data_IF_550098885584
#
_entry.id   IF_550098885584
#
_cell.length_a   1.000
_cell.length_b   1.000
_cell.length_c   1.000
_cell.angle_alpha   90.00
_cell.angle_beta   90.00
_cell.angle_gamma   90.00
#
_symmetry.space_group_name_H-M   'P 1'
#
loop_
_entity.id
_entity.type
_entity.pdbx_description
1 polymer ?
#
# COMPACT_ATOMS: atom_id res chain seq x y z
N UNK A 1 -18.62 2.24 4.69
CA UNK A 1 -18.80 1.65 3.21
C UNK A 1 -17.68 2.35 2.39
N UNK A 2 -18.40 3.41 1.52
CA UNK A 2 -17.84 4.36 0.46
C UNK A 2 -16.21 4.19 0.50
N UNK A 3 -15.80 4.87 1.61
CA UNK A 3 -14.60 4.79 1.58
C UNK A 3 -13.62 3.92 1.34
N UNK A 4 -14.00 2.57 1.81
CA UNK A 4 -13.40 1.45 2.03
C UNK A 4 -13.71 0.77 0.67
N UNK A 5 -14.93 1.12 -0.31
CA UNK A 5 -14.85 0.61 -1.56
C UNK A 5 -14.07 1.28 -2.13
N UNK A 6 -13.52 2.48 -2.44
CA UNK A 6 -13.20 3.15 -3.21
C UNK A 6 -11.47 2.73 -3.18
N UNK A 7 -11.03 2.33 -1.88
CA UNK A 7 -9.47 1.88 -1.67
C UNK A 7 -9.51 0.56 -1.94
N UNK A 8 -10.20 0.11 -2.09
CA UNK A 8 -10.71 -1.56 -2.37
C UNK A 8 -10.44 -1.84 -4.10
N UNK A 9 -11.20 -0.95 -4.48
CA UNK A 9 -11.21 -0.47 -5.99
C UNK A 9 -10.08 -0.51 -6.86
N UNK A 10 -9.39 1.05 -5.92
CA UNK A 10 -7.73 1.92 -6.05
C UNK A 10 -6.52 0.29 -5.86
N UNK A 11 -7.06 -0.11 -4.95
CA UNK A 11 -5.29 -1.36 -4.80
C UNK A 11 -5.92 -2.39 -5.94
N UNK A 12 -7.43 -2.88 -6.32
CA UNK A 12 -7.74 -3.99 -7.33
C UNK A 12 -7.07 -3.68 -8.66
N UNK A 13 -6.99 -1.98 -8.78
CA UNK A 13 -6.97 -1.46 -9.99
C UNK A 13 -5.40 -1.19 -10.34
N UNK A 14 -4.59 -1.23 -9.24
CA UNK A 14 -2.95 -1.22 -8.94
C UNK A 14 -2.52 -2.90 -9.54
N UNK A 15 -3.35 -3.94 -8.60
CA UNK A 15 -2.70 -5.14 -8.75
C UNK A 15 -3.20 -5.81 -10.05
N UNK A 16 -4.13 -5.27 -10.77
CA UNK A 16 -4.58 -6.08 -12.11
C UNK A 16 -3.45 -5.26 -13.29
N UNK A 17 -3.21 -3.89 -12.89
CA UNK A 17 -2.05 -3.20 -13.87
C UNK A 17 -0.27 -3.84 -13.21
N UNK A 18 -0.56 -4.50 -12.62
CA UNK A 18 0.74 -4.46 -12.00
C UNK A 18 1.53 -3.37 -11.24
N UNK A 19 1.11 -2.15 -11.18
CA UNK A 19 1.41 -1.10 -10.30
C UNK A 19 1.81 -1.35 -9.38
N UNK A 20 3.29 -1.07 -8.82
CA UNK A 20 4.01 -1.68 -7.23
C UNK A 20 3.11 -0.58 -6.64
N UNK A 21 3.20 0.76 -7.02
CA UNK A 21 2.62 1.48 -5.78
C UNK A 21 1.60 1.45 -5.75
N UNK A 22 0.58 0.54 -5.08
CA UNK A 22 -0.53 1.14 -4.56
C UNK A 22 -1.05 2.37 -4.09
N UNK A 23 -2.56 3.06 -4.35
CA UNK A 23 -2.97 4.62 -3.56
C UNK A 23 -2.04 4.55 -2.25
N UNK A 24 -2.66 3.90 -1.01
CA UNK A 24 -1.45 4.00 0.03
C UNK A 24 -0.21 3.62 0.12
N UNK A 25 0.28 2.85 -0.28
CA UNK A 25 1.58 3.01 -0.55
C UNK A 25 2.60 4.09 -1.26
N UNK A 26 1.88 5.14 -2.38
CA UNK A 26 2.45 6.09 -3.01
C UNK A 26 1.97 7.46 -2.01
N UNK A 27 0.82 7.60 -1.33
CA UNK A 27 0.84 8.54 0.20
C UNK A 27 1.72 8.11 0.88
N UNK A 28 2.11 7.33 1.31
CA UNK A 28 2.87 6.87 2.71
C UNK A 28 4.00 7.09 2.20
N UNK A 29 4.79 6.80 1.31
CA UNK A 29 6.18 7.21 0.47
C UNK A 29 6.35 8.38 0.21
N UNK A 30 5.22 9.35 -0.03
CA UNK A 30 5.46 10.47 -0.64
C UNK A 30 5.38 10.98 1.02
N UNK A 31 4.83 10.82 1.74
CA UNK A 31 4.70 11.43 2.81
C UNK A 31 6.16 12.03 3.77
N UNK A 32 6.60 10.04 3.76
CA UNK A 32 8.31 9.74 4.25
C UNK A 32 9.27 10.45 3.47
N UNK A 33 9.35 11.01 2.63
CA UNK A 33 9.76 11.99 1.19
C UNK A 33 10.16 13.60 1.59
N UNK A 34 8.70 13.88 1.90
CA UNK A 34 8.47 15.32 2.96
C UNK A 34 8.88 15.21 3.98
N UNK A 35 9.07 14.48 4.95
CA UNK A 35 9.29 14.58 6.26
C UNK A 35 10.78 14.98 6.49
N UNK A 36 11.31 15.50 7.66
CA UNK A 36 12.53 15.95 7.81
C UNK A 36 13.69 14.96 8.22
N UNK A 37 14.58 14.66 8.13
CA UNK A 37 15.35 13.46 8.45
C UNK A 37 15.27 13.16 10.23
N UNK A 38 15.79 14.40 10.99
CA UNK A 38 15.81 14.22 12.12
C UNK A 38 14.48 13.33 12.99
N UNK A 39 13.04 13.72 12.09
CA UNK A 39 12.13 12.97 12.70
C UNK A 39 12.09 11.61 11.98
N UNK A 40 12.51 11.12 11.10
CA UNK A 40 12.90 9.93 10.46
C UNK A 40 13.55 8.94 11.53
N UNK A 41 14.53 9.90 11.70
CA UNK A 41 15.82 8.99 12.55
C UNK A 41 15.23 8.85 14.00
N UNK A 42 14.36 9.39 14.80
CA UNK A 42 13.73 9.34 15.81
C UNK A 42 12.54 8.55 15.70
N UNK A 43 11.79 8.38 14.58
CA UNK A 43 10.80 7.37 14.29
C UNK A 43 11.80 5.83 14.30
N UNK A 44 12.34 5.90 13.54
CA UNK A 44 13.37 4.72 13.55
C UNK A 44 13.73 4.11 14.79
N UNK A 45 14.48 4.95 15.57
CA UNK A 45 15.26 4.47 16.92
C UNK A 45 14.27 4.55 17.77
N UNK A 46 13.24 4.97 17.88
CA UNK A 46 12.21 4.20 18.64
C UNK A 46 11.46 3.08 18.14
N UNK A 47 11.08 2.76 17.00
CA UNK A 47 10.06 1.97 16.55
C UNK A 47 10.93 0.89 15.99
N UNK A 48 12.02 0.62 15.68
CA UNK A 48 13.22 -0.16 15.16
C UNK A 48 12.61 -0.90 13.57
N UNK A 49 12.27 -2.12 13.96
CA UNK A 49 11.82 -2.78 12.74
C UNK A 49 10.29 -2.52 12.63
N UNK A 50 9.32 -2.17 13.49
CA UNK A 50 7.99 -1.44 13.54
C UNK A 50 7.89 -0.80 13.11
N UNK A 51 8.61 0.31 12.44
CA UNK A 51 8.64 1.68 11.55
C UNK A 51 7.61 1.74 10.72
N UNK A 52 8.07 0.89 9.41
CA UNK A 52 7.08 0.85 8.40
C UNK A 52 5.23 0.27 9.01
N UNK A 53 5.40 -1.44 9.79
CA UNK A 53 4.14 -1.51 10.24
C UNK A 53 3.51 -0.19 10.55
N UNK A 54 3.89 0.20 11.61
CA UNK A 54 3.12 1.99 12.21
C UNK A 54 2.96 2.70 11.52
N UNK A 55 3.67 3.57 10.57
CA UNK A 55 3.53 4.30 9.54
C UNK A 55 2.28 4.35 8.81
N UNK A 56 2.02 2.68 8.55
CA UNK A 56 1.09 2.04 7.45
C UNK A 56 -0.46 2.55 8.18
N UNK A 57 -0.37 2.22 9.39
CA UNK A 57 -1.27 2.13 10.26
C UNK A 57 -1.53 3.57 10.49
N UNK A 58 -0.86 3.92 11.01
CA UNK A 58 -1.02 5.53 10.88
C UNK A 58 -1.93 6.08 9.97
N UNK A 59 -1.56 6.01 8.66
CA UNK A 59 -2.44 6.19 7.64
C UNK A 59 -3.54 5.68 7.49
N UNK A 60 -4.04 4.64 8.08
CA UNK A 60 -4.93 3.82 7.90
C UNK A 60 -6.16 4.04 9.04
N UNK A 61 -5.50 4.90 10.11
CA UNK A 61 -6.16 5.33 11.20
C UNK A 61 -7.03 6.85 10.70
N UNK A 62 -5.71 7.37 9.73
CA UNK A 62 -5.91 8.50 9.26
C UNK A 62 -7.06 8.69 7.91
N UNK A 63 -7.11 7.41 7.29
CA UNK A 63 -8.34 7.15 6.22
C UNK A 63 -9.34 6.98 6.58
N UNK A 64 -9.38 6.22 7.66
CA UNK A 64 -10.51 5.78 9.03
C UNK A 64 -11.18 7.10 9.51
N UNK A 65 -10.44 7.85 10.00
CA UNK A 65 -11.06 9.28 10.55
C UNK A 65 -11.31 9.91 8.96
N UNK A 66 -11.09 10.10 8.21
CA UNK A 66 -11.29 11.01 6.99
C UNK A 66 -13.01 10.34 6.69
N UNK A 67 -12.72 9.15 6.47
CA UNK A 67 -14.08 8.05 6.27
C UNK A 67 -15.46 8.37 7.19
N UNK A 68 -15.17 8.44 8.54
CA UNK A 68 -15.73 8.82 9.64
C UNK A 68 -16.62 10.04 9.41
N UNK A 69 -15.17 11.13 9.26
CA UNK A 69 -16.22 12.76 9.24
C UNK A 69 -16.68 12.93 8.02
N UNK A 70 -16.28 12.12 6.65
CA UNK A 70 -17.16 12.23 5.41
C UNK A 70 -18.11 11.78 5.79
N UNK A 71 -18.71 10.60 6.63
CA UNK A 71 -20.05 10.27 6.87
C UNK A 71 -21.06 11.30 7.76
N UNK A 72 -20.49 11.36 8.37
CA UNK A 72 -20.63 12.31 9.84
C UNK A 72 -20.95 13.81 9.16
N UNK A 73 -20.31 14.19 8.13
CA UNK A 73 -20.55 15.70 7.50
C UNK A 73 -21.75 15.34 6.61
N UNK A 74 -21.97 13.94 6.27
CA UNK A 74 -22.88 13.57 5.06
C UNK A 74 -24.26 13.74 5.39
N UNK A 75 -24.56 14.00 6.92
CA UNK A 75 -25.64 14.29 8.02
C UNK A 75 -26.33 15.74 7.57
N UNK A 76 -25.14 16.29 6.84
CA UNK A 76 -25.58 18.05 7.31
C UNK A 76 -25.41 18.27 5.65
N UNK A 77 -24.70 17.94 4.89
CA UNK A 77 -24.43 18.46 3.32
C UNK A 77 -23.23 17.58 2.97
N UNK A 78 -24.04 16.58 1.66
CA UNK A 78 -23.37 15.67 0.23
C UNK A 78 -22.74 16.05 -0.10
N UNK A 79 -22.35 17.52 -0.27
CA UNK A 79 -21.55 18.41 -0.85
C UNK A 79 -19.94 18.52 0.41
N UNK A 80 -20.38 18.52 1.19
CA UNK A 80 -18.73 18.63 2.18
C UNK A 80 -17.94 17.10 2.44
N UNK A 81 -19.23 16.10 2.03
CA UNK A 81 -18.51 14.66 2.34
C UNK A 81 -17.88 14.41 0.70
N UNK A 82 -18.11 15.24 0.00
CA UNK A 82 -17.89 15.17 -1.91
C UNK A 82 -16.58 15.72 -1.34
N UNK A 83 -16.48 17.05 -0.74
CA UNK A 83 -15.36 17.87 -1.08
C UNK A 83 -14.18 16.79 0.15
N UNK A 84 -14.65 16.31 1.04
CA UNK A 84 -13.49 14.92 1.74
C UNK A 84 -12.99 13.71 1.08
N UNK A 85 -13.55 13.10 0.09
CA UNK A 85 -13.26 12.19 -0.85
C UNK A 85 -12.39 13.12 -2.09
N UNK A 86 -12.69 14.28 -3.13
CA UNK A 86 -12.44 14.86 -3.80
C UNK A 86 -10.57 15.50 -3.30
N UNK A 87 -10.65 15.89 -2.00
CA UNK A 87 -9.43 16.50 -1.32
C UNK A 87 -8.54 14.69 -1.17
N UNK A 88 -8.99 13.42 -0.37
CA UNK A 88 -8.36 12.23 -0.71
C UNK A 88 -7.60 11.98 -2.11
N UNK A 89 -8.66 12.35 -3.06
CA UNK A 89 -8.19 11.68 -4.58
C UNK A 89 -7.18 12.79 -4.71
N UNK A 90 -7.18 14.11 -4.67
CA UNK A 90 -6.49 14.74 -5.01
C UNK A 90 -4.76 14.99 -4.14
N UNK A 91 -4.63 14.25 -3.13
CA UNK A 91 -3.23 13.91 -2.10
C UNK A 91 -2.70 13.16 -2.81
N UNK A 92 -3.89 11.92 -3.33
CA UNK A 92 -3.47 10.77 -3.74
C UNK A 92 -2.18 10.93 -5.37
N UNK A 93 -3.33 11.50 -5.98
CA UNK A 93 -3.07 12.55 -7.39
C UNK A 93 -1.47 12.65 -6.81
N UNK A 94 -1.56 14.24 -6.64
CA UNK A 94 -0.44 14.67 -5.70
C UNK A 94 0.95 14.03 -5.25
N UNK A 95 0.99 12.87 -4.51
CA UNK A 95 1.66 11.79 -4.56
C UNK A 95 2.21 11.06 -5.37
N UNK A 96 1.33 11.23 -6.77
CA UNK A 96 1.73 9.73 -7.83
C UNK A 96 2.53 11.40 -8.29
N UNK A 97 2.22 11.88 -8.74
CA UNK A 97 2.60 13.32 -9.87
C UNK A 97 4.02 13.70 -8.95
N UNK A 98 3.83 14.09 -7.93
CA UNK A 98 5.29 14.73 -7.40
C UNK A 98 6.36 13.76 -6.45
N UNK A 99 6.08 12.09 -6.31
CA UNK A 99 6.96 11.20 -5.62
C UNK A 99 7.63 11.22 -6.27
N UNK A 100 8.88 10.37 -6.27
CA UNK A 100 10.41 9.95 -6.67
C UNK A 100 10.37 8.52 -7.88
N UNK A 101 9.01 8.18 -7.76
CA UNK A 101 8.83 7.04 -8.60
C UNK A 101 8.84 6.81 -9.51
N UNK A 102 8.77 8.63 -10.47
CA UNK A 102 8.23 8.68 -11.84
C UNK A 102 6.75 8.63 -12.22
N UNK A 103 6.28 9.39 -13.14
CA UNK A 103 4.86 9.23 -13.11
C UNK A 103 5.03 8.66 -14.36
N UNK A 104 4.70 7.27 -14.36
CA UNK A 104 3.74 6.21 -15.52
C UNK A 104 1.94 6.67 -15.53
N UNK A 105 1.50 6.92 -16.61
CA UNK A 105 -0.07 6.63 -17.31
C UNK A 105 -0.51 5.54 -16.15
N UNK A 106 0.00 4.44 -16.16
CA UNK A 106 -1.03 3.21 -15.51
C UNK A 106 -0.89 3.66 -13.75
N UNK A 107 0.12 4.48 -13.05
CA UNK A 107 0.09 4.71 -12.12
C UNK A 107 -0.63 5.55 -11.81
N UNK A 108 -1.14 6.29 -12.41
CA UNK A 108 -2.14 7.19 -11.69
C UNK A 108 -4.12 6.55 -11.77
N UNK A 109 -3.92 5.57 -12.70
CA UNK A 109 -5.00 4.86 -12.86
C UNK A 109 -5.34 4.33 -11.65
N UNK A 110 -5.16 3.34 -10.78
CA UNK A 110 -5.56 3.53 -9.56
C UNK A 110 -6.49 4.37 -8.50
N UNK A 111 -5.45 5.90 -8.84
CA UNK A 111 -5.77 6.89 -7.66
C UNK A 111 -7.09 7.40 -8.55
N UNK A 112 -7.44 7.21 -9.67
CA UNK A 112 -8.69 7.70 -10.59
C UNK A 112 -9.48 6.77 -10.41
N UNK A 113 -9.35 5.48 -10.01
CA UNK A 113 -10.64 4.41 -10.25
C UNK A 113 -11.25 4.49 -8.50
N UNK A 114 -10.07 4.79 -7.54
CA UNK A 114 -10.66 4.34 -6.44
C UNK A 114 -11.60 6.30 -6.14
N UNK A 115 -11.10 7.34 -6.43
CA UNK A 115 -11.12 8.40 -6.66
C UNK A 115 -13.14 8.14 -7.06
N UNK A 116 -13.05 8.35 -8.15
CA UNK A 116 -14.08 7.79 -8.95
C UNK A 116 -15.24 7.27 -8.20
N UNK A 117 -14.94 5.78 -7.78
CA UNK A 117 -16.02 5.28 -6.98
C UNK A 117 -16.24 5.88 -5.68
N UNK A 118 -15.07 6.76 -4.77
CA UNK A 118 -15.62 7.87 -3.83
C UNK A 118 -16.39 8.55 -4.19
N UNK A 119 -16.16 9.39 -5.36
CA UNK A 119 -17.42 10.32 -5.85
C UNK A 119 -18.67 10.18 -6.24
N UNK A 120 -18.38 8.82 -6.93
CA UNK A 120 -19.88 8.38 -7.55
C UNK A 120 -20.83 8.16 -6.58
N UNK A 121 -19.91 7.02 -5.32
CA UNK A 121 -20.48 6.21 -4.63
C UNK A 121 -21.15 7.24 -3.34
N UNK A 122 -20.47 8.33 -3.06
CA UNK A 122 -20.93 9.32 -2.28
C UNK A 122 -22.41 9.61 -2.64
N UNK A 123 -22.54 10.12 -3.94
CA UNK A 123 -23.53 10.89 -4.33
C UNK A 123 -24.86 9.89 -4.65
N UNK A 124 -24.60 8.19 -4.71
CA UNK A 124 -25.40 7.56 -4.73
C UNK A 124 -26.30 7.44 -3.36
N UNK A 125 -25.29 6.88 -2.53
CA UNK A 125 -25.71 6.36 -0.97
C UNK A 125 -26.08 7.52 -0.18
N UNK A 126 -25.83 8.39 -1.00
CA UNK A 126 -25.99 9.99 0.19
C UNK A 126 -27.56 10.57 -0.23
N UNK A 127 -27.47 10.41 -1.85
CA UNK A 127 -29.01 10.82 -2.52
C UNK A 127 -30.53 10.15 -1.80
N UNK A 128 -29.63 8.51 -2.05
CA UNK A 128 -30.82 7.30 -1.59
C UNK A 128 -31.45 7.43 0.33
N UNK A 129 -30.13 7.73 0.67
CA UNK A 129 -30.29 8.48 2.23
C UNK A 129 -31.39 9.37 2.23
N UNK A 130 -31.62 10.62 1.50
CA UNK A 130 -31.98 11.61 2.00
C UNK A 130 -33.24 11.72 1.19
N UNK A 131 -33.64 10.83 -0.04
CA UNK A 131 -34.79 10.65 -0.29
C UNK A 131 -35.35 9.39 0.53
N UNK A 132 -34.84 8.78 1.87
CA UNK A 132 -35.60 8.50 2.90
C UNK A 132 -35.90 9.08 3.98
N UNK A 133 -35.70 10.61 4.02
CA UNK A 133 -35.68 11.33 5.43
C UNK A 133 -37.23 11.75 5.51
N UNK A 134 -38.14 11.17 4.31
CA UNK A 134 -39.53 11.83 4.51
C UNK A 134 -40.22 10.83 5.74
N UNK A 135 -40.48 11.52 6.87
CA UNK A 135 -41.48 10.68 7.71
C UNK A 135 -42.52 10.15 7.20
N UNK A 136 -42.97 8.04 7.81
CA UNK A 136 -42.71 7.74 8.62
C UNK A 136 -42.29 6.62 8.72
N UNK A 137 -41.78 6.08 9.64
CA UNK A 137 -41.03 4.89 9.71
C UNK A 137 -39.39 4.53 9.04
N UNK A 138 -38.57 4.31 9.58
CA UNK A 138 -37.18 4.33 9.95
C UNK A 138 -36.95 2.56 8.94
N UNK A 139 -37.64 2.99 7.97
CA UNK A 139 -37.39 1.44 6.65
C UNK A 139 -36.29 1.98 5.80
N UNK A 140 -34.67 1.59 5.88
CA UNK A 140 -34.38 2.16 4.63
C UNK A 140 -35.46 1.22 3.30
N UNK A 141 -35.72 2.55 2.62
CA UNK A 141 -35.88 1.73 1.58
C UNK A 141 -35.08 0.66 0.47
N UNK A 142 -35.64 0.18 -0.24
CA UNK A 142 -35.36 -0.88 -1.01
C UNK A 142 -34.25 -0.40 -1.92
N UNK A 143 -34.63 1.10 -2.25
CA UNK A 143 -33.17 1.52 -2.78
C UNK A 143 -31.75 1.84 -2.02
N UNK A 144 -31.97 2.21 -1.14
CA UNK A 144 -31.08 2.43 0.07
C UNK A 144 -30.51 0.81 0.49
N UNK A 145 -30.83 -0.09 0.58
CA UNK A 145 -30.54 -0.98 0.64
C UNK A 145 -29.63 -1.73 -0.27
N UNK A 146 -30.25 -1.30 -1.83
CA UNK A 146 -29.27 -1.68 -2.79
C UNK A 146 -28.42 -1.12 -3.38
N UNK A 147 -28.19 0.47 -3.02
CA UNK A 147 -27.01 1.13 -3.02
C UNK A 147 -25.68 0.32 -1.81
N UNK A 148 -26.70 0.22 -0.59
CA UNK A 148 -25.24 -0.16 0.05
C UNK A 148 -25.05 -1.66 -0.04
N UNK A 149 -26.09 -2.55 -0.69
CA UNK A 149 -25.37 -4.00 -0.77
C UNK A 149 -24.36 -4.04 -1.66
N UNK A 150 -25.20 -2.91 -2.88
CA UNK A 150 -24.00 -3.13 -4.28
C UNK A 150 -22.53 -2.18 -4.13
N UNK A 151 -22.49 -1.32 -3.29
CA UNK A 151 -21.07 -1.54 -2.74
C UNK A 151 -20.27 -2.36 -2.14
N UNK A 152 -21.20 -2.84 -1.02
CA UNK A 152 -20.72 -4.13 -0.07
C UNK A 152 -19.62 -4.87 -1.32
N UNK A 153 -20.69 -5.10 -2.45
CA UNK A 153 -20.53 -6.45 -3.80
C UNK A 153 -18.86 -6.04 -4.02
N UNK A 154 -18.76 -4.37 -4.45
CA UNK A 154 -18.02 -4.08 -5.33
C UNK A 154 -16.91 -4.08 -3.87
N UNK A 155 -16.98 -3.57 -3.29
CA UNK A 155 -15.61 -3.85 -2.29
C UNK A 155 -14.99 -5.06 -1.73
N UNK A 156 -16.02 -6.34 -1.67
CA UNK A 156 -15.90 -7.48 -1.58
C UNK A 156 -14.95 -8.52 -2.82
N UNK A 157 -15.67 -8.12 -3.65
CA UNK A 157 -15.55 -8.28 -5.71
C UNK A 157 -14.02 -7.66 -5.99
N UNK A 158 -13.55 -6.40 -5.70
CA UNK A 158 -12.21 -5.68 -5.65
C UNK A 158 -11.55 -6.57 -4.56
N UNK A 159 -11.42 -6.11 -3.45
CA UNK A 159 -10.62 -6.94 -2.41
C UNK A 159 -10.24 -8.63 -2.82
N UNK A 160 -10.85 -9.21 -3.92
CA UNK A 160 -11.16 -10.74 -4.09
C UNK A 160 -10.16 -10.86 -5.20
N UNK A 161 -9.96 -9.60 -6.30
CA UNK A 161 -8.92 -9.49 -6.99
C UNK A 161 -7.85 -9.03 -6.42
N UNK A 162 -7.71 -8.11 -5.45
CA UNK A 162 -6.55 -7.99 -4.83
C UNK A 162 -5.72 -9.36 -4.18
N UNK A 163 -6.64 -10.23 -3.62
CA UNK A 163 -6.16 -11.38 -3.01
C UNK A 163 -5.78 -12.63 -4.02
N UNK A 164 -6.44 -12.68 -5.21
CA UNK A 164 -6.00 -13.70 -6.05
C UNK A 164 -4.50 -12.99 -7.20
N UNK A 165 -4.64 -11.59 -7.19
CA UNK A 165 -2.99 -11.18 -7.81
C UNK A 165 -1.67 -11.70 -6.50
N UNK A 166 -2.18 -11.30 -4.90
CA UNK A 166 -1.38 -11.75 -4.41
C UNK A 166 -0.73 -13.03 -4.35
N UNK A 167 -1.20 -14.03 -4.96
CA UNK A 167 -0.87 -15.49 -5.46
C UNK A 167 0.62 -15.45 -6.18
N UNK A 168 1.27 -14.64 -7.29
CA UNK A 168 1.75 -13.98 -7.66
C UNK A 168 3.43 -14.00 -6.44
N UNK A 169 2.87 -13.15 -5.71
CA UNK A 169 3.99 -12.36 -4.48
C UNK A 169 3.90 -13.98 -3.64
N UNK A 170 2.98 -14.30 -2.99
CA UNK A 170 3.14 -16.47 -2.35
C UNK A 170 3.86 -17.21 -3.07
N UNK A 171 3.73 -17.04 -4.59
CA UNK A 171 4.61 -18.07 -5.66
C UNK A 171 6.10 -17.65 -5.96
N UNK A 172 6.65 -16.06 -5.66
CA UNK A 172 7.88 -15.76 -5.65
C UNK A 172 8.51 -15.87 -4.60
N UNK A 173 7.95 -15.74 -3.08
CA UNK A 173 8.14 -16.11 -1.95
C UNK A 173 8.33 -17.38 -1.84
N UNK A 174 7.96 -18.38 -2.44
CA UNK A 174 7.95 -20.18 -2.37
C UNK A 174 9.40 -20.34 -3.12
N UNK A 175 9.62 -19.54 -4.53
CA UNK A 175 10.96 -20.21 -5.43
C UNK A 175 11.83 -19.29 -4.58
N UNK A 176 11.76 -18.45 -4.01
CA UNK A 176 13.04 -17.99 -2.84
C UNK A 176 13.28 -19.04 -1.42
N UNK A 177 12.24 -19.57 -1.12
CA UNK A 177 12.37 -20.67 0.11
C UNK A 177 13.19 -21.63 -1.22
N UNK A 178 12.71 -22.19 -2.00
CA UNK A 178 13.51 -23.76 -2.98
C UNK A 178 14.39 -23.26 -3.25
N UNK A 179 14.93 -21.97 -3.32
CA UNK A 179 16.41 -21.55 -4.03
C UNK A 179 17.90 -21.90 -2.99
N UNK A 180 18.22 -23.41 -3.51
CA UNK A 180 19.46 -23.36 -2.54
C UNK A 180 20.68 -22.78 -3.20
N UNK A 181 21.15 -21.60 -2.94
CA UNK A 181 22.57 -21.69 -3.75
C UNK A 181 23.74 -22.69 -2.98
N UNK A 182 24.27 -23.39 -3.98
CA UNK A 182 26.05 -23.93 -3.47
C UNK A 182 26.51 -22.92 -2.91
N UNK A 183 26.51 -23.07 -1.55
CA UNK A 183 27.17 -22.42 -0.48
C UNK A 183 28.24 -23.27 -0.14
N UNK A 184 29.92 -23.07 -0.45
CA UNK A 184 31.02 -23.25 0.12
C UNK A 184 30.96 -22.80 1.89
N UNK A 185 30.74 -23.68 3.00
CA UNK A 185 31.37 -23.08 4.07
C UNK A 185 32.95 -22.59 4.66
N UNK A 186 33.20 -21.72 3.57
CA UNK A 186 34.46 -21.28 4.07
C UNK A 186 34.91 -21.35 5.30
N UNK A 187 35.72 -22.42 6.18
CA UNK A 187 35.75 -22.16 7.85
C UNK A 187 36.90 -20.98 7.49
N UNK A 188 36.76 -20.10 8.63
CA UNK A 188 37.46 -18.28 8.57
C UNK A 188 38.68 -19.22 9.08
N UNK A 189 39.65 -18.26 8.50
CA UNK A 189 41.12 -18.27 8.89
C UNK A 189 41.09 -18.45 10.04
N UNK A 190 42.19 -18.99 11.41
CA UNK A 190 42.29 -18.71 12.19
C UNK A 190 43.07 -17.35 12.71
N UNK A 191 42.38 -17.22 13.65
CA UNK A 191 42.50 -15.60 14.06
C UNK A 191 41.54 -14.57 13.22
N UNK A 192 40.82 -14.70 12.82
CA UNK A 192 39.52 -13.83 12.26
C UNK A 192 38.98 -13.71 12.89
N UNK A 193 38.96 -14.00 14.43
CA UNK A 193 37.49 -13.60 15.17
C UNK A 193 38.65 -12.78 16.00
N UNK A 194 38.70 -11.22 15.82
CA UNK A 194 38.50 -10.60 17.11
C UNK A 194 38.00 -10.07 18.28
N UNK A 195 38.81 -11.53 19.49
CA UNK A 195 37.91 -11.60 20.72
C UNK A 195 37.73 -10.15 21.79
N UNK A 196 37.27 -9.45 20.80
CA UNK A 196 36.75 -7.63 21.98
C UNK A 196 35.53 -7.60 21.73
N UNK A 197 35.21 -7.36 23.01
CA UNK A 197 33.76 -7.06 23.48
C UNK A 197 33.23 -6.11 22.45
N UNK A 198 31.87 -6.39 22.31
CA UNK A 198 30.90 -5.87 21.12
C UNK A 198 31.72 -5.25 19.85
N UNK A 199 32.59 -6.20 19.42
CA UNK A 199 32.67 -6.48 17.82
C UNK A 199 32.17 -7.58 17.38
N UNK A 200 30.99 -7.40 16.14
CA UNK A 200 30.36 -8.35 15.29
C UNK A 200 31.68 -9.69 14.92
N UNK A 201 30.94 -10.90 15.51
CA UNK A 201 31.76 -11.99 14.38
C UNK A 201 32.00 -11.75 13.43
N UNK A 202 33.06 -12.55 12.97
CA UNK A 202 33.42 -12.39 11.15
C UNK A 202 32.26 -12.83 10.66
N UNK A 203 31.64 -14.16 10.69
CA UNK A 203 30.74 -14.46 10.36
C UNK A 203 29.60 -14.26 11.26
N UNK A 204 28.53 -13.35 10.54
CA UNK A 204 26.94 -13.14 11.62
C UNK A 204 26.31 -14.68 11.15
N UNK A 205 25.57 -14.41 12.37
CA UNK A 205 24.34 -16.15 12.04
C UNK A 205 23.09 -15.27 11.04
N UNK A 206 22.31 -16.00 10.11
CA UNK A 206 21.14 -15.36 9.46
C UNK A 206 20.08 -15.13 10.40
N UNK A 207 19.53 -15.60 11.11
CA UNK A 207 19.40 -15.36 12.47
C UNK A 207 19.63 -13.78 13.02
N UNK A 208 20.70 -13.70 13.11
CA UNK A 208 21.13 -12.09 13.74
C UNK A 208 21.58 -10.82 12.64
N UNK A 209 21.55 -11.68 11.48
CA UNK A 209 21.93 -10.50 10.11
C UNK A 209 20.61 -9.88 10.07
N UNK A 210 21.19 -8.79 9.79
CA UNK A 210 20.09 -7.38 9.77
C UNK A 210 19.86 -7.30 8.35
N UNK A 211 18.42 -7.09 8.01
CA UNK A 211 17.47 -6.55 7.19
C UNK A 211 17.38 -5.39 7.11
N UNK A 212 17.14 -4.50 5.66
CA UNK A 212 17.05 -3.61 5.31
C UNK A 212 16.57 -2.91 4.22
N UNK A 213 15.32 -2.97 4.03
CA UNK A 213 14.26 -2.59 3.14
C UNK A 213 13.91 -0.93 3.14
N UNK A 214 14.92 -0.63 1.34
CA UNK A 214 14.98 1.09 1.41
C UNK A 214 13.63 1.09 0.48
N UNK A 215 12.33 0.60 0.03
CA UNK A 215 11.14 0.55 0.17
C UNK A 215 9.98 -0.33 0.86
N UNK A 216 8.90 0.59 0.72
CA UNK A 216 7.98 0.31 2.06
C UNK A 216 7.23 -1.04 1.35
N UNK A 217 7.03 -1.17 0.22
CA UNK A 217 7.09 -2.51 -1.03
C UNK A 217 7.72 -2.97 -1.18
N UNK A 218 8.53 -4.07 -0.87
CA UNK A 218 9.66 -5.22 -1.70
C UNK A 218 8.79 -5.28 -3.09
N UNK A 219 9.87 -5.18 -4.50
CA UNK A 219 9.11 -5.79 -5.50
C UNK A 219 9.09 -7.23 -5.02
N UNK A 220 8.15 -8.05 -5.87
CA UNK A 220 7.84 -8.97 -5.63
C UNK A 220 8.46 -9.45 -7.40
N UNK A 221 9.87 -10.29 -7.91
CA UNK A 221 10.02 -10.41 -8.78
C UNK A 221 10.01 -12.01 -8.69
N UNK A 222 9.27 -12.51 -9.88
CA UNK A 222 9.48 -14.45 -10.14
C UNK A 222 10.76 -14.47 -10.53
N UNK A 223 11.26 -15.37 -9.80
CA UNK A 223 12.66 -15.57 -10.30
C UNK A 223 12.74 -16.14 -11.52
N UNK A 224 12.18 -16.80 -12.42
CA UNK A 224 11.92 -17.34 -14.00
C UNK A 224 12.09 -16.31 -14.69
N UNK A 225 11.39 -14.85 -14.49
CA UNK A 225 11.90 -13.70 -14.97
C UNK A 225 12.70 -13.11 -14.81
N UNK A 226 13.68 -13.20 -13.51
CA UNK A 226 14.98 -12.47 -13.04
C UNK A 226 15.93 -13.11 -14.29
N UNK A 227 16.08 -11.52 -15.16
CA UNK A 227 17.74 -11.77 -15.20
C UNK A 227 19.06 -10.46 -14.70
N UNK A 228 19.94 -11.06 -14.31
CA UNK A 228 21.04 -10.15 -13.89
C UNK A 228 22.22 -9.74 -15.10
N UNK A 229 21.93 -8.65 -15.76
CA UNK A 229 22.84 -8.52 -17.10
C UNK A 229 24.03 -7.99 -16.79
N UNK A 230 25.20 -8.34 -16.95
CA UNK A 230 26.75 -7.38 -16.16
C UNK A 230 27.11 -7.05 -18.02
N UNK A 231 27.50 -5.67 -18.26
CA UNK A 231 27.76 -5.10 -19.02
C UNK A 231 28.79 -3.85 -18.15
N UNK A 232 29.48 -3.54 -19.56
CA UNK A 232 30.86 -2.32 -19.34
C UNK A 232 32.19 -2.69 -19.49
N UNK A 233 32.57 -2.76 -18.19
CA UNK A 233 34.02 -2.95 -18.93
C UNK A 233 34.34 -4.54 -18.06
N UNK A 234 33.78 -5.52 -19.37
CA UNK A 234 33.68 -6.82 -19.26
C UNK A 234 34.17 -7.43 -20.80
N UNK A 235 34.81 -8.07 -20.90
CA UNK A 235 35.49 -9.09 -21.96
C UNK A 235 33.98 -9.07 -22.93
N UNK A 236 32.54 -9.69 -22.23
CA UNK A 236 31.30 -9.93 -22.82
C UNK A 236 30.62 -9.76 -21.97
N UNK A 237 29.64 -9.41 -22.02
CA UNK A 237 28.01 -9.36 -21.80
C UNK A 237 27.42 -10.56 -21.25
N UNK A 238 27.10 -10.93 -19.71
CA UNK A 238 26.81 -12.26 -19.43
C UNK A 238 25.23 -11.82 -19.12
#
# INVERSE_FOLDING_TARGET
LVGVAGLAVGHATAALLGVRRAPVVAVTEWFIDRTPGALIERGISLLGTYDKPVLIGIVGVALLGAFLAAGLLARVSIARAFWIFAALGAIGMLAILTGRGGVTPSATLPIIAGTFTWLLGSQWVFGALESASEPPAARLGRRGLLAIGGIAVVAVAASGVGALFNRTRRQAERARELLRLPMTDPTPPEGTSLKVAEVAPWRTPNDAFYTIHTALAPPTIDPRDYRLRIHGLVDREL
#
